data_IF_300378493119
#
_entry.id   IF_300378493119
#
_cell.length_a   1.000
_cell.length_b   1.000
_cell.length_c   1.000
_cell.angle_alpha   90.00
_cell.angle_beta   90.00
_cell.angle_gamma   90.00
#
_symmetry.space_group_name_H-M   'P 1'
#
loop_
_entity.id
_entity.type
_entity.pdbx_description
1 polymer ?
#
# COMPACT_ATOMS: atom_id res chain seq x y z
N UNK A 1 -3.87 14.83 3.88
CA UNK A 1 -3.27 15.19 2.47
C UNK A 1 -3.91 14.32 1.28
N UNK A 2 -4.64 15.29 0.25
CA UNK A 2 -5.05 14.72 -0.33
C UNK A 2 -3.85 14.78 -1.83
N UNK A 3 -4.18 13.17 -2.18
CA UNK A 3 -3.42 12.49 -2.91
C UNK A 3 -3.55 13.63 -4.41
N UNK A 4 -2.10 13.69 -4.78
CA UNK A 4 -2.37 14.93 -6.55
C UNK A 4 -1.89 13.74 -6.97
N UNK A 5 -2.92 13.75 -8.11
CA UNK A 5 -2.79 12.94 -9.49
C UNK A 5 -1.31 12.86 -10.08
N UNK A 6 -1.06 12.14 -10.24
CA UNK A 6 0.33 11.67 -10.87
C UNK A 6 0.49 11.06 -12.31
N UNK A 7 0.88 11.70 -13.00
CA UNK A 7 1.08 11.28 -14.46
C UNK A 7 2.58 10.95 -14.69
N UNK A 8 1.81 9.51 -15.22
CA UNK A 8 3.20 8.23 -15.75
C UNK A 8 4.52 9.03 -16.08
N UNK A 9 4.49 10.20 -16.86
CA UNK A 9 5.60 11.21 -17.39
C UNK A 9 6.17 11.60 -15.81
N UNK A 10 5.84 11.83 -14.91
CA UNK A 10 6.60 12.38 -13.76
C UNK A 10 7.06 11.13 -12.69
N UNK A 11 7.09 9.92 -13.47
CA UNK A 11 7.57 8.77 -13.26
C UNK A 11 8.79 8.60 -13.50
N UNK A 12 9.95 9.48 -13.54
CA UNK A 12 10.85 9.59 -14.56
C UNK A 12 12.09 8.62 -13.32
N UNK A 13 13.24 8.77 -13.67
CA UNK A 13 14.22 8.51 -12.59
C UNK A 13 14.28 10.32 -11.97
N UNK A 14 15.52 9.52 -10.90
CA UNK A 14 15.86 10.75 -9.89
C UNK A 14 16.59 11.76 -10.81
N UNK A 15 15.92 13.26 -11.19
CA UNK A 15 15.98 14.19 -11.54
C UNK A 15 18.07 13.85 -12.00
N UNK A 16 18.30 13.75 -13.29
CA UNK A 16 20.07 13.33 -13.99
C UNK A 16 20.67 11.94 -13.40
N UNK A 17 20.21 10.72 -12.54
CA UNK A 17 20.50 9.81 -12.41
C UNK A 17 19.78 8.55 -13.82
N UNK A 18 21.05 7.75 -14.51
CA UNK A 18 20.15 6.99 -15.96
C UNK A 18 19.74 5.66 -14.86
N UNK A 19 19.60 5.91 -13.61
CA UNK A 19 19.01 4.79 -12.50
C UNK A 19 17.27 4.59 -12.49
N UNK A 20 16.62 3.71 -12.54
CA UNK A 20 15.24 3.72 -12.98
C UNK A 20 14.71 4.30 -11.06
N UNK A 21 13.79 4.72 -11.38
CA UNK A 21 13.15 4.68 -9.91
C UNK A 21 12.28 3.95 -9.41
N UNK A 22 12.71 3.16 -8.00
CA UNK A 22 11.89 2.55 -7.51
C UNK A 22 10.92 2.66 -6.65
N UNK A 23 10.00 2.00 -6.78
CA UNK A 23 8.57 2.44 -6.32
C UNK A 23 7.94 1.35 -5.64
N UNK A 24 7.60 1.12 -4.41
CA UNK A 24 7.01 0.26 -3.33
C UNK A 24 5.49 0.33 -4.19
N UNK A 25 5.07 -1.27 -4.07
CA UNK A 25 3.34 -1.27 -4.77
C UNK A 25 2.68 -2.86 -3.75
N UNK A 26 1.57 -1.96 -3.63
CA UNK A 26 0.55 -3.35 -2.85
C UNK A 26 0.82 -4.60 -3.90
N UNK A 27 1.12 -5.30 -3.84
CA UNK A 27 1.20 -6.92 -4.64
C UNK A 27 0.08 -7.27 -5.57
N UNK A 28 -0.79 -7.19 -4.47
CA UNK A 28 -2.64 -7.25 -5.19
C UNK A 28 -2.70 -6.13 -6.27
N UNK A 29 -2.08 -5.49 -6.40
CA UNK A 29 -2.78 -4.29 -7.38
C UNK A 29 -2.03 -4.73 -9.31
N UNK A 30 -0.65 -5.66 -8.59
CA UNK A 30 -0.38 -6.37 -9.50
C UNK A 30 -0.76 -7.73 -10.21
N UNK A 31 -1.54 -8.38 -9.51
CA UNK A 31 -2.14 -9.75 -9.79
C UNK A 31 -1.62 -10.94 -8.95
N UNK A 32 -1.44 -10.03 -7.75
CA UNK A 32 -0.75 -11.35 -7.07
C UNK A 32 -1.92 -12.05 -5.82
N UNK A 33 -2.38 -12.60 -5.59
CA UNK A 33 -3.47 -13.51 -5.12
C UNK A 33 -2.64 -13.51 -3.49
N UNK A 34 -2.96 -11.78 -2.81
CA UNK A 34 -2.52 -11.68 -1.61
C UNK A 34 -3.37 -11.13 -0.90
N UNK A 35 -4.57 -10.74 -1.32
CA UNK A 35 -5.67 -9.90 -0.48
C UNK A 35 -6.41 -10.73 0.46
N UNK A 36 -7.01 -10.58 1.78
CA UNK A 36 -8.11 -11.36 3.25
C UNK A 36 -8.18 -12.38 2.69
N UNK A 37 -8.88 -12.87 0.90
CA UNK A 37 -9.97 -13.40 0.58
C UNK A 37 -9.03 -14.10 -0.04
N UNK A 38 -7.59 -13.92 -0.20
CA UNK A 38 -6.96 -14.91 -1.54
C UNK A 38 -6.86 -14.66 -2.85
N UNK A 39 -7.79 -13.29 -3.09
CA UNK A 39 -8.02 -12.46 -4.54
C UNK A 39 -6.68 -11.45 -5.04
N UNK A 40 -7.26 -11.16 -6.10
CA UNK A 40 -5.69 -9.79 -6.18
C UNK A 40 -6.92 -9.06 -6.21
N UNK A 41 -6.70 -7.73 -7.07
CA UNK A 41 -6.63 -6.63 -7.70
C UNK A 41 -6.28 -5.77 -8.04
N UNK A 42 -5.54 -6.67 -9.75
CA UNK A 42 -5.13 -5.92 -10.86
C UNK A 42 -5.85 -5.07 -10.78
N UNK A 43 -4.63 -3.55 -11.67
CA UNK A 43 -4.93 -2.56 -11.68
C UNK A 43 -4.20 -2.39 -12.89
N UNK A 44 -4.92 -2.24 -14.00
CA UNK A 44 -4.36 -1.93 -15.61
C UNK A 44 -3.25 -0.61 -15.47
N UNK A 45 -3.38 0.28 -15.17
CA UNK A 45 -2.78 1.52 -14.87
C UNK A 45 -1.95 1.13 -14.28
N UNK A 46 -1.82 0.38 -12.86
CA UNK A 46 -0.58 0.05 -12.01
C UNK A 46 0.56 -0.85 -12.92
N UNK A 47 0.04 -1.78 -13.29
CA UNK A 47 0.34 -2.98 -14.29
C UNK A 47 1.18 -2.19 -15.51
N UNK A 48 0.76 -1.19 -15.98
CA UNK A 48 1.30 -1.03 -17.39
C UNK A 48 2.68 0.05 -16.60
N UNK A 49 2.70 0.39 -15.79
CA UNK A 49 4.50 1.05 -15.27
C UNK A 49 5.24 -0.37 -14.83
N UNK A 50 5.07 -1.41 -15.61
CA UNK A 50 6.02 -2.54 -15.72
C UNK A 50 6.66 -2.07 -17.10
N UNK A 51 5.84 -1.49 -17.80
CA UNK A 51 6.42 -1.53 -19.29
C UNK A 51 7.50 -0.14 -19.34
N UNK A 52 7.74 0.85 -18.61
CA UNK A 52 8.31 1.86 -18.42
C UNK A 52 9.80 1.15 -18.05
N UNK A 53 10.91 1.90 -18.70
CA UNK A 53 11.99 2.05 -18.41
C UNK A 53 12.35 2.55 -17.02
N UNK A 54 11.77 3.47 -16.87
CA UNK A 54 12.45 4.32 -15.85
C UNK A 54 12.03 3.87 -14.66
N UNK A 55 10.95 2.97 -14.51
CA UNK A 55 10.24 2.49 -12.89
C UNK A 55 11.00 1.19 -13.17
N UNK A 56 10.80 0.88 -11.61
CA UNK A 56 11.23 -0.44 -11.15
C UNK A 56 9.82 -0.34 -9.80
N UNK A 57 9.01 -1.36 -9.97
CA UNK A 57 8.16 -1.99 -8.79
C UNK A 57 8.44 -2.72 -7.80
N UNK A 58 8.73 -2.11 -6.92
CA UNK A 58 8.92 -3.69 -5.91
C UNK A 58 7.71 -4.07 -4.90
N UNK A 59 7.16 -5.37 -5.12
CA UNK A 59 5.67 -5.60 -4.72
C UNK A 59 5.60 -6.07 -3.51
N UNK A 60 4.44 -5.87 -2.24
CA UNK A 60 5.26 -6.29 -1.15
C UNK A 60 3.11 -6.34 -0.61
N UNK A 61 3.14 -7.27 0.67
CA UNK A 61 1.55 -7.42 0.95
C UNK A 61 2.05 -7.10 2.36
N UNK A 62 2.01 -5.95 2.96
CA UNK A 62 2.29 -5.80 3.96
C UNK A 62 1.74 -6.93 5.49
N UNK A 63 0.37 -7.20 4.97
CA UNK A 63 -0.31 -7.75 5.86
C UNK A 63 0.62 -9.71 6.16
N UNK A 64 0.62 -9.97 5.00
CA UNK A 64 1.84 -11.30 4.75
C UNK A 64 2.83 -11.41 5.52
N UNK A 65 3.71 -9.84 5.55
CA UNK A 65 4.86 -9.43 6.07
C UNK A 65 4.98 -9.57 7.45
N UNK A 66 3.72 -9.13 7.98
CA UNK A 66 3.38 -9.11 9.37
C UNK A 66 3.37 -10.71 9.85
N UNK A 67 2.95 -11.45 8.95
CA UNK A 67 3.06 -13.01 9.22
C UNK A 67 1.29 -13.42 9.28
N UNK A 68 0.07 -12.41 8.65
CA UNK A 68 -1.11 -13.01 8.26
C UNK A 68 -1.33 -14.26 7.06
N UNK A 69 -2.44 -14.73 7.53
CA UNK A 69 -2.27 -16.33 6.80
C UNK A 69 -2.60 -15.40 4.81
N UNK A 70 -3.07 -16.65 4.16
CA UNK A 70 -3.71 -15.97 3.04
C UNK A 70 -4.68 -17.19 2.48
N UNK A 71 -6.14 -17.33 3.01
CA UNK A 71 -6.95 -16.37 3.03
C UNK A 71 -7.04 -16.11 4.76
N UNK A 72 -7.12 -15.04 5.11
CA UNK A 72 -7.41 -14.04 6.16
C UNK A 72 -8.77 -13.34 6.63
N UNK A 73 -8.93 -13.37 7.41
CA UNK A 73 -10.27 -12.95 7.96
C UNK A 73 -10.06 -11.11 8.18
N UNK A 74 -11.19 -10.38 7.55
CA UNK A 74 -11.36 -9.22 6.88
C UNK A 74 -10.99 -8.38 7.99
N UNK A 75 -9.98 -7.48 8.69
CA UNK A 75 -9.67 -6.40 9.59
C UNK A 75 -10.32 -4.99 8.98
N UNK A 76 -10.44 -4.15 9.92
CA UNK A 76 -10.35 -2.80 9.59
C UNK A 76 -9.93 -1.81 10.64
N UNK A 77 -8.91 -0.91 10.53
CA UNK A 77 -8.53 0.09 11.60
C UNK A 77 -9.38 0.88 12.40
N UNK A 78 -9.69 1.04 13.88
CA UNK A 78 -10.03 1.65 14.60
C UNK A 78 -9.57 2.46 15.52
N UNK A 79 -8.85 3.66 15.14
CA UNK A 79 -7.56 4.44 15.99
C UNK A 79 -6.49 4.09 15.93
N UNK A 80 -5.63 3.35 17.31
CA UNK A 80 -4.75 2.74 17.22
C UNK A 80 -4.40 1.33 16.97
N UNK A 81 -5.56 0.92 16.98
CA UNK A 81 -6.04 -0.48 16.74
C UNK A 81 -6.38 -1.45 15.07
N UNK A 82 -6.45 -2.27 14.84
CA UNK A 82 -6.73 -3.31 13.92
C UNK A 82 -7.51 -4.54 14.37
N UNK A 83 -8.53 -4.49 14.21
CA UNK A 83 -9.77 -5.49 14.77
C UNK A 83 -10.05 -6.73 13.74
N UNK A 84 -9.62 -7.31 13.52
CA UNK A 84 -10.47 -8.49 12.31
C UNK A 84 -12.40 -8.22 12.67
N UNK A 85 -13.00 -9.14 11.47
CA UNK A 85 -14.13 -9.66 11.78
C UNK A 85 -14.55 -10.09 12.79
N UNK A 86 -13.69 -11.56 13.36
CA UNK A 86 -13.67 -12.39 14.47
C UNK A 86 -13.28 -11.43 15.88
N UNK A 87 -13.52 -10.33 15.59
CA UNK A 87 -13.18 -9.37 17.12
C UNK A 87 -11.81 -9.60 17.42
N UNK A 88 -11.02 -10.26 16.74
CA UNK A 88 -10.00 -10.40 17.66
C UNK A 88 -9.03 -9.20 17.03
N UNK A 89 -7.92 -8.71 18.13
CA UNK A 89 -7.14 -7.95 17.74
C UNK A 89 -5.84 -8.28 17.22
N UNK A 90 -5.49 -7.52 16.14
CA UNK A 90 -4.20 -8.07 14.82
C UNK A 90 -3.25 -6.52 14.97
N UNK A 91 -3.53 -5.74 15.50
CA UNK A 91 -2.51 -4.97 15.70
C UNK A 91 -0.95 -4.60 15.36
N UNK A 92 -0.52 -5.78 16.42
CA UNK A 92 0.84 -6.16 16.62
C UNK A 92 1.40 -6.67 15.06
N UNK A 93 0.62 -7.47 14.50
CA UNK A 93 0.61 -8.26 13.12
C UNK A 93 0.68 -6.96 12.29
N UNK A 94 -0.05 -6.15 11.83
CA UNK A 94 -0.35 -4.98 11.00
C UNK A 94 1.25 -3.86 11.31
N UNK A 95 1.30 -3.50 12.21
CA UNK A 95 2.52 -2.93 13.21
C UNK A 95 3.64 -4.19 12.46
N UNK A 96 4.10 -4.91 12.47
CA UNK A 96 5.07 -5.79 12.09
C UNK A 96 5.58 -5.77 10.53
N UNK A 97 3.88 -5.79 10.21
CA UNK A 97 4.20 -5.87 8.52
C UNK A 97 4.49 -4.68 8.08
N UNK A 98 4.08 -3.58 8.47
CA UNK A 98 4.05 -1.97 7.93
C UNK A 98 5.80 -1.54 7.90
N UNK A 99 6.53 -2.14 9.29
CA UNK A 99 7.90 -2.13 9.64
C UNK A 99 8.78 -2.68 8.92
N UNK A 100 7.99 -4.08 8.75
CA UNK A 100 9.08 -5.06 7.32
C UNK A 100 8.29 -4.63 6.07
N UNK A 101 7.60 -4.02 5.47
CA UNK A 101 7.35 -2.67 4.38
C UNK A 101 8.62 -1.50 4.16
N UNK A 102 8.58 -1.05 5.49
CA UNK A 102 9.58 0.12 5.30
C UNK A 102 11.07 -0.32 4.78
N UNK A 103 11.44 -1.43 5.65
CA UNK A 103 12.30 -1.80 5.83
C UNK A 103 12.85 -2.45 4.26
N UNK A 104 12.09 -2.33 3.48
CA UNK A 104 12.15 -3.34 2.04
C UNK A 104 12.29 -1.76 0.98
N UNK A 105 11.49 -0.70 1.86
CA UNK A 105 11.59 0.78 1.15
C UNK A 105 12.73 0.90 0.75
N UNK A 106 13.40 1.55 2.30
CA UNK A 106 14.68 1.59 2.45
C UNK A 106 15.83 1.06 2.11
N UNK A 107 15.97 -0.24 1.65
CA UNK A 107 16.90 -1.33 1.21
C UNK A 107 17.32 -0.28 -0.42
N UNK A 108 15.50 -0.11 -1.11
CA UNK A 108 15.37 -0.13 -2.36
C UNK A 108 15.83 1.50 -2.73
N UNK A 109 15.48 1.83 -1.75
CA UNK A 109 15.77 3.60 -1.81
C UNK A 109 14.45 4.35 -2.69
N UNK A 110 13.39 3.62 -1.86
CA UNK A 110 11.71 4.01 -2.67
C UNK A 110 11.62 5.48 -2.18
N UNK A 111 11.59 6.10 -2.73
CA UNK A 111 10.99 7.69 -2.15
C UNK A 111 8.81 7.71 -2.14
N UNK A 112 8.49 6.76 -3.25
CA UNK A 112 7.36 6.84 -3.58
C UNK A 112 6.38 5.50 -2.94
N UNK A 113 5.48 5.39 -3.06
CA UNK A 113 5.24 3.76 -2.83
C UNK A 113 3.56 4.23 -3.54
N UNK A 114 2.71 3.42 -4.32
CA UNK A 114 1.58 2.83 -4.68
C UNK A 114 0.45 1.91 -4.00
N UNK A 115 -0.08 2.04 -2.94
CA UNK A 115 -0.64 1.23 -2.05
C UNK A 115 -1.89 1.34 -2.56
N UNK A 116 -2.42 -0.13 -1.80
CA UNK A 116 -3.85 -0.30 -2.03
C UNK A 116 -5.18 0.48 -1.41
N UNK A 117 -6.18 0.98 -1.87
CA UNK A 117 -6.78 2.39 -1.24
C UNK A 117 -7.72 1.52 -0.48
N UNK A 118 -8.42 2.33 0.80
CA UNK A 118 -8.98 1.64 1.50
C UNK A 118 -8.26 0.95 2.64
N UNK A 119 -7.35 0.27 2.39
CA UNK A 119 -7.02 -0.78 3.24
C UNK A 119 -6.48 -0.41 4.48
N UNK A 120 -6.90 -1.69 5.55
CA UNK A 120 -6.06 -1.17 7.24
C UNK A 120 -4.58 -1.14 7.04
N UNK A 121 -4.13 -1.92 6.20
CA UNK A 121 -2.88 -1.57 6.08
C UNK A 121 -2.36 -0.12 5.25
N UNK A 122 -2.75 -0.57 3.93
CA UNK A 122 -1.96 0.40 2.56
C UNK A 122 -2.87 1.25 2.48
N UNK A 123 -4.28 1.51 2.90
CA UNK A 123 -5.54 2.83 2.38
C UNK A 123 -4.05 4.23 2.60
N UNK A 124 -4.79 5.01 1.98
CA UNK A 124 -3.99 6.28 2.30
C UNK A 124 -5.36 7.09 2.11
N UNK A 125 -5.27 8.34 3.16
CA UNK A 125 -6.31 9.26 3.05
C UNK A 125 -7.83 8.87 3.77
N UNK A 126 -8.31 7.86 2.88
CA UNK A 126 -9.23 7.46 3.36
C UNK A 126 -9.58 5.44 3.78
N UNK A 127 -10.06 5.39 4.89
CA UNK A 127 -10.17 4.23 4.92
C UNK A 127 -11.16 3.76 5.83
N UNK A 128 -11.66 2.64 5.73
CA UNK A 128 -13.39 1.66 6.50
C UNK A 128 -12.56 2.13 7.83
N UNK A 129 -14.05 2.56 8.36
CA UNK A 129 -14.05 3.05 9.99
C UNK A 129 -14.00 2.11 11.30
N UNK A 130 -14.02 0.81 10.99
CA UNK A 130 -13.65 0.29 12.08
C UNK A 130 -15.31 -1.17 12.20
N UNK A 131 -16.39 -0.69 11.50
CA UNK A 131 -17.44 -1.13 11.98
C UNK A 131 -18.23 -2.12 11.04
N UNK A 132 -17.49 -2.20 10.33
CA UNK A 132 -17.37 -3.49 8.51
C UNK A 132 -19.11 -3.42 8.09
N UNK A 133 -19.53 -1.64 8.12
CA UNK A 133 -20.59 -1.62 7.23
C UNK A 133 -20.13 -1.02 5.76
N UNK A 134 -18.92 -0.95 5.37
CA UNK A 134 -18.17 -0.72 4.07
C UNK A 134 -18.55 1.12 4.09
N UNK A 135 -18.76 1.45 5.30
CA UNK A 135 -18.41 3.03 5.63
C UNK A 135 -16.91 3.49 5.84
N UNK A 136 -16.69 4.57 5.56
CA UNK A 136 -14.98 5.19 5.56
C UNK A 136 -15.23 6.47 6.01
N UNK A 137 -13.38 6.84 6.23
CA UNK A 137 -13.66 7.64 7.40
C UNK A 137 -12.51 8.50 6.95
N UNK A 138 -12.09 9.86 7.29
CA UNK A 138 -10.48 10.08 6.58
C UNK A 138 -9.81 9.76 7.74
N UNK A 139 -8.27 8.77 7.13
CA UNK A 139 -7.43 8.54 7.55
C UNK A 139 -6.15 7.28 6.99
N UNK A 140 -5.78 6.78 7.59
CA UNK A 140 -4.50 6.21 6.60
C UNK A 140 -4.41 4.65 7.11
N UNK A 141 -4.09 3.70 6.26
CA UNK A 141 -3.41 2.51 6.91
C UNK A 141 -2.49 2.21 7.33
N UNK A 142 -1.99 1.54 8.35
CA UNK A 142 -0.67 1.60 9.10
C UNK A 142 0.27 1.56 8.43
N UNK A 143 0.37 0.62 7.79
CA UNK A 143 1.31 1.21 6.74
C UNK A 143 1.25 2.24 5.83
N UNK A 144 0.45 2.83 5.34
CA UNK A 144 1.09 3.98 4.64
C UNK A 144 1.13 5.25 5.85
N UNK A 145 0.25 5.31 7.00
CA UNK A 145 1.18 6.02 8.20
C UNK A 145 2.27 6.09 8.22
N UNK A 146 2.89 4.85 8.41
CA UNK A 146 4.71 4.46 8.71
C UNK A 146 5.31 5.32 7.82
N UNK A 147 4.91 5.14 6.34
CA UNK A 147 5.34 5.66 5.23
C UNK A 147 5.86 7.09 5.19
N UNK A 148 4.60 8.04 5.39
CA UNK A 148 4.19 9.05 5.54
C UNK A 148 5.39 9.71 6.93
N UNK A 149 5.39 8.77 7.83
CA UNK A 149 6.16 9.51 8.71
C UNK A 149 7.33 9.43 8.31
N UNK A 150 7.84 8.66 7.62
CA UNK A 150 9.59 8.66 7.41
C UNK A 150 9.58 9.41 5.87
N UNK A 151 8.83 10.15 5.44
CA UNK A 151 9.07 10.67 4.14
C UNK A 151 8.96 10.44 3.30
N UNK A 152 8.38 9.08 2.57
CA UNK A 152 8.09 8.16 1.86
C UNK A 152 6.26 8.90 1.49
N UNK A 153 6.33 9.41 -0.14
CA UNK A 153 5.26 9.87 -0.22
C UNK A 153 4.16 8.85 -0.97
N UNK A 154 2.98 8.72 -0.19
CA UNK A 154 2.18 7.26 -0.26
C UNK A 154 1.00 7.58 -1.76
N UNK A 155 1.05 7.02 -2.53
CA UNK A 155 -0.58 6.95 -3.07
C UNK A 155 -1.79 6.01 -3.51
N UNK A 156 -2.74 6.22 -3.48
CA UNK A 156 -3.40 5.19 -3.69
C UNK A 156 -3.65 5.01 -5.14
N UNK A 157 -3.97 3.87 -5.96
CA UNK A 157 -4.14 3.31 -6.98
C UNK A 157 -5.24 4.12 -8.30
N UNK A 158 -5.89 4.75 -7.60
CA UNK A 158 -6.69 6.01 -8.09
C UNK A 158 -6.10 7.40 -8.75
N UNK A 159 -4.72 7.27 -8.07
CA UNK A 159 -3.91 8.38 -8.65
C UNK A 159 -3.26 8.46 -10.45
N UNK A 160 -3.26 7.34 -10.52
CA UNK A 160 -2.77 7.23 -11.82
C UNK A 160 -3.74 7.50 -13.05
N UNK A 161 -3.24 8.33 -13.81
CA UNK A 161 -3.09 9.22 -15.08
C UNK A 161 -2.45 8.51 -16.14
N UNK A 162 -3.98 8.13 -17.45
CA UNK A 162 -2.98 7.47 -18.55
C UNK A 162 -2.39 8.48 -19.43
#
# INVERSE_FOLDING_TARGET
VFSTEIKVSDLSGDGGSNMPEKILVSACLLGIGCRYDGKEKENPRVKKLLENPDVVLIPVCPEQLGGLPTPRTASERSGDRVINQAGEDVTVQYQKGAEEALKMAELYGCKRAILKERSPSCGCGIIYDGSFSRQTVPGNGVTAELFLNHGISVFGESVLED
#
